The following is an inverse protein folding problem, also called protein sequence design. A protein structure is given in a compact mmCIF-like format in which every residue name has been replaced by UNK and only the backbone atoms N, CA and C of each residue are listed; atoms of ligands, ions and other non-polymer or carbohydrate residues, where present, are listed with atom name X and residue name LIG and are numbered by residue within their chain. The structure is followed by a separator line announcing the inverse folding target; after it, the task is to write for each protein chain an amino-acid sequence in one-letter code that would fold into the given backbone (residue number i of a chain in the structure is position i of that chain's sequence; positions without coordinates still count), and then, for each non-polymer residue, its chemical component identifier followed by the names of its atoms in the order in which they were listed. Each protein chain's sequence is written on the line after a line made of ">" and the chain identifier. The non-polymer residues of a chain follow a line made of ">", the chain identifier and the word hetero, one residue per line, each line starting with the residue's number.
data_IF_748953409034
#
_entry.id   IF_748953409034
#
_cell.length_a   1.000
_cell.length_b   1.000
_cell.length_c   1.000
_cell.angle_alpha   90.00
_cell.angle_beta   90.00
_cell.angle_gamma   90.00
#
_symmetry.space_group_name_H-M   'P 1'
#
loop_
_entity.id
_entity.type
_entity.pdbx_description
1 polymer ?
#
# COMPACT_ATOMS: atom_id res chain seq x y z
N UNK A 1 0.07 15.43 -26.99
CA UNK A 1 0.33 16.10 -25.50
C UNK A 1 0.43 14.96 -24.71
N UNK A 2 0.97 15.35 -23.85
CA UNK A 2 1.54 14.25 -23.22
C UNK A 2 0.71 14.10 -21.75
N UNK A 3 0.68 12.87 -21.58
CA UNK A 3 -0.99 12.23 -20.02
C UNK A 3 0.18 12.92 -19.10
N UNK A 4 -1.15 13.03 -17.68
CA UNK A 4 -0.65 13.04 -16.47
C UNK A 4 0.23 11.78 -15.94
N UNK A 5 -0.12 10.92 -17.05
CA UNK A 5 1.15 9.94 -16.65
C UNK A 5 2.25 10.07 -16.93
N UNK A 6 2.69 10.34 -18.34
CA UNK A 6 4.03 10.12 -18.65
C UNK A 6 4.99 11.77 -18.62
N UNK A 7 3.69 12.93 -18.06
CA UNK A 7 4.71 13.80 -17.55
C UNK A 7 5.23 14.45 -16.77
N UNK A 8 4.54 13.48 -15.34
CA UNK A 8 4.59 13.26 -13.66
C UNK A 8 4.18 12.68 -12.84
N UNK A 9 3.87 11.03 -13.26
CA UNK A 9 3.66 10.18 -12.83
C UNK A 9 5.05 9.46 -13.15
N UNK A 10 5.47 8.93 -14.15
CA UNK A 10 6.11 8.06 -14.64
C UNK A 10 7.83 8.35 -14.12
N UNK A 11 8.37 10.11 -14.65
CA UNK A 11 9.72 10.65 -13.94
C UNK A 11 9.38 10.49 -12.55
N UNK A 12 8.45 10.65 -12.03
CA UNK A 12 8.78 10.33 -10.47
C UNK A 12 9.39 8.88 -10.04
N UNK A 13 8.32 7.92 -10.81
CA UNK A 13 8.29 6.44 -10.34
C UNK A 13 9.73 5.97 -10.87
N UNK A 14 10.58 6.37 -12.11
CA UNK A 14 11.33 6.43 -12.07
C UNK A 14 12.87 6.80 -11.07
N UNK A 15 12.51 8.15 -10.93
CA UNK A 15 13.22 8.69 -9.80
C UNK A 15 13.10 7.92 -8.32
N UNK A 16 11.85 7.63 -7.88
CA UNK A 16 12.47 6.72 -7.04
C UNK A 16 12.95 5.38 -7.31
N UNK A 17 12.52 4.81 -7.58
CA UNK A 17 13.59 3.60 -8.55
C UNK A 17 14.94 3.57 -8.49
N UNK A 18 15.88 4.67 -8.78
CA UNK A 18 16.99 5.07 -8.53
C UNK A 18 17.46 4.92 -7.43
N UNK A 19 16.46 5.58 -6.35
CA UNK A 19 16.57 5.98 -4.42
C UNK A 19 16.54 4.34 -4.20
N UNK A 20 16.61 3.35 -4.74
CA UNK A 20 15.83 2.01 -3.99
C UNK A 20 14.59 1.43 -3.79
N UNK A 21 13.89 2.27 -4.19
CA UNK A 21 12.39 1.67 -4.27
C UNK A 21 11.84 0.75 -5.30
N UNK A 22 10.94 0.11 -4.89
CA UNK A 22 10.47 -1.01 -5.99
C UNK A 22 9.17 -0.41 -6.08
N UNK A 23 9.19 -0.01 -7.69
CA UNK A 23 7.76 0.00 -8.53
C UNK A 23 6.94 -1.07 -8.43
N UNK A 24 5.43 -1.32 -7.68
CA UNK A 24 4.77 -2.54 -8.18
C UNK A 24 3.60 -1.94 -8.73
N UNK A 25 3.54 -1.95 -10.12
CA UNK A 25 2.64 -1.86 -11.40
C UNK A 25 0.82 -2.10 -10.56
N UNK A 26 0.13 -0.94 -10.74
CA UNK A 26 -1.43 -1.47 -10.67
C UNK A 26 -2.10 -2.46 -10.69
N UNK A 27 -1.66 -2.79 -12.00
CA UNK A 27 -2.50 -4.09 -12.36
C UNK A 27 -1.87 -4.35 -13.34
N UNK A 28 -1.86 -6.12 -12.60
CA UNK A 28 -1.21 -7.31 -13.68
C UNK A 28 -1.44 -7.16 -15.20
N UNK A 29 -0.48 -8.02 -15.56
CA UNK A 29 -0.84 -8.02 -17.25
C UNK A 29 -1.94 -8.17 -17.75
N UNK A 30 -2.91 -9.30 -16.53
CA UNK A 30 -4.42 -9.69 -17.06
C UNK A 30 -5.08 -8.49 -16.70
N UNK A 31 -4.87 -7.48 -16.37
CA UNK A 31 -5.37 -6.20 -16.15
C UNK A 31 -5.96 -6.17 -14.72
N UNK A 32 -5.51 -7.25 -14.14
CA UNK A 32 -6.65 -7.35 -12.38
C UNK A 32 -5.57 -6.94 -11.51
N UNK A 33 -6.18 -6.15 -10.33
CA UNK A 33 -5.25 -5.41 -8.77
C UNK A 33 -4.57 -5.97 -8.80
N UNK A 34 -3.30 -6.14 -8.97
CA UNK A 34 -2.09 -6.51 -8.34
C UNK A 34 -1.47 -6.91 -6.59
N UNK A 35 -1.65 -7.98 -6.40
CA UNK A 35 -1.37 -8.51 -5.19
C UNK A 35 -2.36 -7.84 -4.31
N UNK A 36 -3.91 -7.93 -4.95
CA UNK A 36 -4.98 -7.74 -3.98
C UNK A 36 -5.95 -8.49 -4.88
N UNK A 37 -7.50 -8.50 -4.11
CA UNK A 37 -8.44 -9.19 -5.37
C UNK A 37 -9.56 -7.81 -5.46
N UNK A 38 -9.43 -6.16 -5.05
CA UNK A 38 -9.96 -5.24 -5.50
C UNK A 38 -8.83 -4.61 -5.19
N UNK A 39 -9.32 -2.79 -5.85
CA UNK A 39 -8.94 -1.64 -5.24
C UNK A 39 -9.36 -1.16 -4.21
N UNK A 40 -10.16 -1.59 -3.29
CA UNK A 40 -11.07 -1.92 -2.39
C UNK A 40 -9.93 -1.82 -1.05
N UNK A 41 -9.12 -2.74 -1.39
CA UNK A 41 -8.19 -2.80 -0.30
C UNK A 41 -6.73 -2.08 -0.27
N UNK A 42 -6.56 -1.89 0.95
CA UNK A 42 -5.40 -0.72 1.42
C UNK A 42 -4.51 -1.50 1.49
N UNK A 43 -3.95 -2.90 1.67
CA UNK A 43 -3.36 -3.99 2.13
C UNK A 43 -3.07 -4.88 1.19
N UNK A 44 -1.67 -4.68 1.16
CA UNK A 44 -1.04 -6.04 0.35
C UNK A 44 -0.44 -7.12 1.33
N UNK A 45 -1.71 -7.89 2.01
CA UNK A 45 -1.42 -8.53 2.83
C UNK A 45 -0.34 -9.81 2.73
N UNK A 46 -0.25 -10.52 1.37
CA UNK A 46 1.01 -11.59 1.26
C UNK A 46 2.18 -11.00 0.98
N UNK A 47 2.22 -9.53 0.61
CA UNK A 47 3.84 -8.97 0.34
C UNK A 47 4.22 -8.46 1.94
N UNK A 48 3.19 -7.97 2.86
CA UNK A 48 3.36 -7.45 4.34
C UNK A 48 4.10 -8.75 5.22
N UNK A 49 2.99 -9.84 4.84
CA UNK A 49 3.68 -11.64 5.33
C UNK A 49 5.21 -11.60 5.29
N UNK A 50 5.38 -11.71 3.42
CA UNK A 50 6.63 -11.97 3.28
C UNK A 50 7.63 -11.39 3.88
N UNK A 51 7.51 -9.33 4.27
CA UNK A 51 8.92 -8.21 4.90
C UNK A 51 8.50 -8.67 6.14
N UNK A 52 7.34 -9.10 6.82
CA UNK A 52 7.48 -9.47 7.90
C UNK A 52 8.15 -10.23 8.59
N UNK A 53 8.19 -11.29 7.56
CA UNK A 53 8.99 -12.54 8.10
C UNK A 53 10.83 -12.49 7.69
N UNK A 54 10.89 -11.25 6.49
CA UNK A 54 12.14 -11.17 6.07
C UNK A 54 12.72 -10.30 7.00
N UNK A 55 12.42 -9.25 7.52
CA UNK A 55 12.81 -8.03 8.75
C UNK A 55 12.63 -8.82 10.11
N UNK A 56 11.90 -9.88 10.36
CA UNK A 56 11.94 -10.37 11.60
C UNK A 56 13.06 -11.24 12.11
N UNK A 57 13.85 -11.24 11.52
CA UNK A 57 14.91 -12.14 12.17
C UNK A 57 16.33 -12.04 13.11
N UNK A 58 16.02 -12.96 13.96
CA UNK A 58 17.03 -13.48 15.31
C UNK A 58 18.22 -14.08 14.95
N UNK A 59 19.28 -13.42 14.39
CA UNK A 59 20.74 -14.25 13.93
C UNK A 59 20.46 -14.85 13.05
N UNK A 60 19.57 -14.40 11.82
CA UNK A 60 19.43 -14.64 10.42
C UNK A 60 18.44 -15.95 10.45
N UNK A 61 17.84 -16.25 11.51
CA UNK A 61 16.71 -16.94 11.68
C UNK A 61 15.70 -16.24 12.06
N UNK A 62 14.38 -17.19 11.49
CA UNK A 62 12.63 -16.87 11.25
C UNK A 62 12.84 -16.45 12.58
N UNK A 63 12.51 -15.49 13.04
CA UNK A 63 11.60 -15.63 14.38
C UNK A 63 10.11 -15.57 14.88
N UNK A 64 9.77 -15.29 13.34
CA UNK A 64 8.50 -14.69 13.43
C UNK A 64 7.64 -16.23 13.01
N UNK A 65 7.23 -17.27 13.66
CA UNK A 65 6.18 -18.08 13.57
C UNK A 65 5.14 -17.37 13.36
N UNK A 66 4.64 -18.95 12.96
CA UNK A 66 3.23 -17.82 11.73
C UNK A 66 1.73 -17.66 12.41
N UNK A 67 1.92 -18.32 13.72
CA UNK A 67 0.82 -17.90 14.75
C UNK A 67 1.12 -15.93 15.06
N UNK A 68 2.42 -15.67 15.51
CA UNK A 68 2.89 -14.40 15.66
C UNK A 68 2.32 -13.35 14.54
N UNK A 69 2.92 -14.39 13.44
CA UNK A 69 2.83 -13.26 12.11
C UNK A 69 1.36 -13.12 11.82
N UNK A 70 0.38 -14.21 12.28
CA UNK A 70 -1.20 -13.83 11.80
C UNK A 70 -1.68 -13.08 12.90
N UNK A 71 -0.82 -12.87 14.06
CA UNK A 71 -1.32 -12.10 14.97
C UNK A 71 -1.14 -10.70 14.76
N UNK A 72 0.37 -10.43 14.14
CA UNK A 72 1.12 -8.74 13.85
C UNK A 72 0.10 -8.27 12.64
N UNK A 73 -0.49 -8.92 11.36
CA UNK A 73 -1.20 -8.55 10.34
C UNK A 73 -2.25 -8.24 11.05
N UNK A 74 -3.04 -9.31 11.85
CA UNK A 74 -4.61 -8.95 12.50
C UNK A 74 -4.53 -7.34 13.28
N UNK A 75 -3.42 -6.94 13.70
CA UNK A 75 -3.21 -5.85 14.67
C UNK A 75 -3.13 -4.67 13.79
N UNK A 76 -2.64 -5.11 12.38
CA UNK A 76 -2.26 -3.87 11.51
C UNK A 76 -3.29 -3.70 10.96
N UNK A 77 -4.14 -4.73 10.42
CA UNK A 77 -5.93 -4.80 9.69
C UNK A 77 -6.05 -3.81 10.72
N UNK A 78 -6.35 -3.87 12.22
CA UNK A 78 -7.71 -2.78 12.73
C UNK A 78 -7.20 -1.86 12.86
N UNK A 79 -5.95 -1.75 12.79
CA UNK A 79 -5.00 -0.18 13.01
C UNK A 79 -5.51 0.96 11.74
N UNK A 80 -5.52 0.02 10.29
CA UNK A 80 -5.69 0.55 9.26
C UNK A 80 -6.81 0.73 9.29
N UNK A 81 -8.12 -0.08 9.62
CA UNK A 81 -9.15 0.46 9.34
C UNK A 81 -9.99 1.25 10.57
N UNK A 82 -9.28 2.02 11.75
CA UNK A 82 -9.51 2.27 12.42
C UNK A 82 -9.03 3.66 12.14
N UNK A 83 -7.56 3.43 11.09
CA UNK A 83 -7.79 5.32 10.42
C UNK A 83 -8.27 5.64 9.25
N UNK A 84 -8.84 4.52 8.45
CA UNK A 84 -9.77 4.60 7.36
C UNK A 84 -11.44 5.46 8.50
N UNK A 85 -11.68 4.77 9.41
CA UNK A 85 -12.99 5.43 9.72
C UNK A 85 -12.42 6.71 10.13
N UNK A 86 -11.54 7.24 11.28
CA UNK A 86 -11.14 8.52 11.41
C UNK A 86 -11.27 9.29 10.12
N UNK A 87 -10.35 8.71 9.16
CA UNK A 87 -10.49 9.56 8.00
C UNK A 87 -11.63 9.87 7.49
N UNK A 88 -12.51 8.96 7.00
CA UNK A 88 -14.28 9.45 6.98
C UNK A 88 -15.09 10.46 7.55
N UNK A 89 -14.65 9.93 8.96
CA UNK A 89 -15.05 11.10 9.84
C UNK A 89 -14.59 12.85 9.73
N UNK A 90 -12.88 12.68 9.10
CA UNK A 90 -13.05 14.05 8.89
C UNK A 90 -12.72 14.93 7.61
N UNK A 91 -13.88 14.39 6.88
CA UNK A 91 -14.01 14.84 5.83
C UNK A 91 -15.84 15.43 5.80
N UNK A 92 -15.85 16.51 6.51
CA UNK A 92 -17.28 17.71 6.16
C UNK A 92 -17.13 17.87 4.54
N UNK A 93 -18.22 17.51 4.33
CA UNK A 93 -17.96 18.28 2.30
C UNK A 93 -17.27 19.85 2.56
N UNK A 94 -16.44 19.69 2.08
CA UNK A 94 -15.71 20.69 1.31
C UNK A 94 -16.20 21.37 0.21
N UNK A 95 -17.29 22.15 0.88
CA UNK A 95 -17.95 23.30 -0.26
C UNK A 95 -17.06 23.97 -1.45
N UNK A 96 -16.52 23.20 -1.79
CA UNK A 96 -15.56 24.07 -2.74
C UNK A 96 -16.20 25.40 -4.07
N UNK A 97 -16.17 26.19 -3.36
CA UNK A 97 -16.98 27.40 -4.14
C UNK A 97 -15.89 27.87 -5.26
N UNK A 98 -16.66 26.97 -6.91
CA UNK A 98 -15.93 27.74 -7.68
C UNK A 98 -16.30 29.22 -7.88
N UNK A 99 -15.39 30.09 -7.82
CA UNK A 99 -15.77 31.26 -8.33
C UNK A 99 -15.74 31.67 -10.13
N UNK A 100 -16.95 31.59 -10.59
CA UNK A 100 -17.41 31.82 -12.44
C UNK A 100 -16.39 33.30 -12.46
#
# INVERSE_FOLDING_TARGET
>A
MPSKESAVELPLIEQLRVMGWTHLAALTEDGRPTGRASFRETMLEDRLRAKLRELNTEDGQVWLDDRRLSQAVAVLHRAIDQLRRLGEKRHPKIDVQVKS
#
